data_IF_173474558518
#
_entry.id   IF_173474558518
#
_cell.length_a   1.000
_cell.length_b   1.000
_cell.length_c   1.000
_cell.angle_alpha   90.00
_cell.angle_beta   90.00
_cell.angle_gamma   90.00
#
_symmetry.space_group_name_H-M   'P 1'
#
loop_
_entity.id
_entity.type
_entity.pdbx_description
1 polymer ?
#
# COMPACT_ATOMS: atom_id res chain seq x y z
N UNK A 1 11.20 -5.56 0.08
CA UNK A 1 11.40 -7.47 -0.23
C UNK A 1 12.59 -7.10 -1.29
N UNK A 2 13.46 -8.02 -0.97
CA UNK A 2 14.64 -8.26 -1.99
C UNK A 2 14.27 -9.35 -3.30
N UNK A 3 13.06 -9.96 -3.38
CA UNK A 3 12.61 -10.40 -4.65
C UNK A 3 11.58 -9.44 -5.16
N UNK A 4 11.34 -9.71 -6.67
CA UNK A 4 11.02 -8.67 -7.24
C UNK A 4 9.30 -9.26 -8.10
N UNK A 5 9.45 -10.84 -8.22
CA UNK A 5 8.17 -10.63 -8.74
C UNK A 5 6.87 -10.29 -7.78
N UNK A 6 5.66 -10.49 -8.79
CA UNK A 6 4.18 -10.69 -8.50
C UNK A 6 3.96 -11.17 -7.09
N UNK A 7 4.46 -12.29 -7.11
CA UNK A 7 3.91 -12.93 -5.91
C UNK A 7 4.34 -12.47 -4.42
N UNK A 8 5.75 -12.07 -4.49
CA UNK A 8 6.69 -11.84 -3.24
C UNK A 8 6.23 -10.50 -3.36
N UNK A 9 5.83 -9.87 -3.76
CA UNK A 9 5.36 -8.18 -3.21
C UNK A 9 3.82 -8.30 -2.81
N UNK A 10 2.97 -9.21 -3.50
CA UNK A 10 1.82 -9.75 -2.76
C UNK A 10 2.63 -10.26 -0.80
N UNK A 11 2.84 -11.11 -1.03
CA UNK A 11 3.11 -11.73 0.54
C UNK A 11 3.75 -10.66 1.18
N UNK A 12 4.19 -9.38 1.19
CA UNK A 12 4.60 -8.70 2.11
C UNK A 12 4.05 -7.91 2.80
N UNK A 13 2.47 -8.33 2.27
CA UNK A 13 1.15 -7.64 2.72
C UNK A 13 1.25 -9.15 4.62
N UNK A 14 1.50 -10.09 3.98
CA UNK A 14 1.52 -10.88 5.56
C UNK A 14 2.45 -10.78 6.48
N UNK A 15 3.53 -9.48 6.63
CA UNK A 15 4.21 -9.13 7.47
C UNK A 15 3.45 -7.92 8.17
N UNK A 16 2.11 -7.39 7.52
CA UNK A 16 1.86 -6.15 7.99
C UNK A 16 1.07 -6.47 9.38
N UNK A 17 0.63 -7.93 9.42
CA UNK A 17 -0.09 -7.63 10.94
C UNK A 17 0.54 -8.02 11.95
N UNK A 18 1.66 -8.41 11.54
CA UNK A 18 3.17 -8.65 12.62
C UNK A 18 3.89 -7.37 13.38
N UNK A 19 4.12 -6.33 11.85
CA UNK A 19 4.58 -5.47 12.69
C UNK A 19 3.58 -4.28 13.76
N UNK A 20 2.68 -4.39 13.21
CA UNK A 20 0.84 -3.71 14.17
C UNK A 20 1.27 -4.25 15.42
N UNK A 21 1.09 -5.38 15.41
CA UNK A 21 0.81 -6.24 16.58
C UNK A 21 2.30 -6.06 17.57
N UNK A 22 2.80 -5.98 17.26
CA UNK A 22 4.36 -5.60 18.17
C UNK A 22 5.08 -4.38 17.94
N UNK A 23 4.62 -3.54 17.32
CA UNK A 23 4.02 -1.95 17.68
C UNK A 23 3.16 -1.62 18.70
N UNK A 24 1.76 -2.33 18.84
CA UNK A 24 1.14 -2.20 19.45
C UNK A 24 1.97 -3.00 20.78
N UNK A 25 2.62 -3.67 21.19
CA UNK A 25 2.81 -4.40 22.31
C UNK A 25 4.33 -3.58 23.03
N UNK A 26 4.87 -2.66 21.75
CA UNK A 26 5.75 -1.96 22.72
C UNK A 26 5.68 -0.49 23.55
N UNK A 27 4.50 -0.06 22.17
CA UNK A 27 4.10 1.58 22.70
C UNK A 27 2.54 1.68 23.62
N UNK A 28 2.07 0.07 24.17
CA UNK A 28 0.90 0.21 24.41
C UNK A 28 -0.37 0.91 23.37
N UNK A 29 -1.44 1.70 24.31
CA UNK A 29 -2.86 2.08 23.47
C UNK A 29 -2.31 3.67 22.94
N UNK A 30 -0.63 4.01 22.55
CA UNK A 30 -0.30 5.38 21.83
C UNK A 30 -0.94 5.26 20.51
N UNK A 31 -1.66 5.98 20.06
CA UNK A 31 -1.72 6.02 18.44
C UNK A 31 -1.20 6.69 17.87
N UNK A 32 -0.70 6.18 16.37
CA UNK A 32 -0.13 5.69 15.68
C UNK A 32 -0.45 5.90 14.13
N UNK A 33 0.29 6.19 13.11
CA UNK A 33 0.20 6.80 11.45
C UNK A 33 0.99 5.34 11.29
N UNK A 34 0.49 5.26 9.77
CA UNK A 34 1.40 4.37 8.69
C UNK A 34 1.26 5.45 7.14
N UNK A 35 2.63 5.96 7.03
CA UNK A 35 2.89 6.17 5.69
C UNK A 35 3.63 7.09 5.04
N UNK A 36 3.65 7.75 4.30
CA UNK A 36 3.29 7.30 2.86
C UNK A 36 3.65 5.79 2.33
N UNK A 37 2.46 4.82 1.91
CA UNK A 37 3.27 3.29 1.62
C UNK A 37 2.66 3.10 0.29
N UNK A 38 3.56 2.52 -0.50
CA UNK A 38 4.00 2.45 -1.88
C UNK A 38 4.27 1.05 -2.35
N UNK A 39 4.66 0.27 -3.64
CA UNK A 39 5.46 -1.03 -3.84
C UNK A 39 6.92 -0.16 -3.83
N UNK A 40 7.04 0.77 -4.54
CA UNK A 40 8.47 1.48 -4.71
C UNK A 40 9.26 1.89 -3.56
N UNK A 41 10.25 2.09 -3.21
CA UNK A 41 10.74 2.59 -1.91
C UNK A 41 11.50 4.04 -2.23
N UNK A 42 10.93 5.05 -1.47
CA UNK A 42 11.25 6.06 -0.88
C UNK A 42 12.56 5.69 -0.69
N UNK A 43 12.85 5.36 0.45
CA UNK A 43 14.33 5.54 1.29
C UNK A 43 14.81 3.98 1.32
N UNK A 44 16.07 3.76 1.38
CA UNK A 44 16.48 2.28 1.57
C UNK A 44 17.13 1.93 2.42
N UNK A 45 16.68 1.02 3.32
CA UNK A 45 17.05 0.98 4.94
C UNK A 45 18.22 0.22 5.24
N UNK A 46 18.88 -0.23 4.19
CA UNK A 46 20.36 -1.23 3.74
C UNK A 46 21.23 -0.53 2.79
N UNK A 47 20.83 0.92 2.71
CA UNK A 47 21.82 1.58 1.85
C UNK A 47 21.65 3.29 1.82
N UNK A 48 22.37 4.05 0.95
CA UNK A 48 22.32 5.61 0.82
C UNK A 48 21.38 5.85 -0.05
N UNK A 49 20.89 5.41 -1.33
CA UNK A 49 19.66 5.43 -2.30
C UNK A 49 18.68 4.19 -2.64
N UNK A 50 18.10 4.85 -3.47
CA UNK A 50 17.30 3.10 -3.61
C UNK A 50 17.84 3.21 -4.92
N UNK A 51 17.65 1.92 -5.63
CA UNK A 51 18.00 2.05 -7.50
C UNK A 51 16.98 2.58 -8.04
N UNK A 52 17.85 3.46 -9.02
CA UNK A 52 16.84 4.01 -10.28
C UNK A 52 16.49 3.10 -10.95
N UNK A 53 15.44 3.08 -11.44
CA UNK A 53 14.91 2.71 -12.53
C UNK A 53 14.05 2.98 -13.92
N UNK A 54 14.61 3.22 -14.39
CA UNK A 54 14.08 4.52 -15.44
C UNK A 54 13.68 3.48 -16.94
N UNK A 55 13.69 2.29 -17.04
CA UNK A 55 13.54 1.22 -17.49
C UNK A 55 12.18 0.56 -17.50
N UNK A 56 11.77 0.69 -16.17
CA UNK A 56 10.22 0.58 -15.45
C UNK A 56 10.33 -1.39 -15.95
N UNK A 57 11.54 -1.86 -14.75
CA UNK A 57 11.40 -3.15 -14.89
C UNK A 57 11.26 -3.75 -13.42
N UNK A 58 10.71 -5.21 -13.34
CA UNK A 58 10.32 -4.88 -11.42
C UNK A 58 11.63 -5.67 -11.29
N UNK A 59 12.53 -4.85 -10.41
CA UNK A 59 13.01 -4.61 -9.52
C UNK A 59 13.40 -4.47 -8.09
N UNK A 60 13.94 -5.19 -7.44
CA UNK A 60 13.74 -4.64 -6.07
C UNK A 60 14.50 -3.79 -5.27
N UNK A 61 13.69 -3.26 -4.50
CA UNK A 61 14.74 -1.48 -3.87
C UNK A 61 14.92 -0.51 -4.74
N UNK A 62 13.55 -0.32 -5.60
CA UNK A 62 13.99 0.85 -6.50
C UNK A 62 13.39 1.84 -6.35
N UNK A 63 12.64 3.32 -6.81
CA UNK A 63 12.50 4.25 -6.26
C UNK A 63 11.31 4.31 -7.27
N UNK A 64 11.34 3.56 -8.43
CA UNK A 64 10.32 3.03 -9.49
C UNK A 64 9.51 1.90 -9.55
N UNK A 65 8.07 1.82 -9.59
CA UNK A 65 7.71 0.33 -9.90
C UNK A 65 6.74 0.73 -10.94
N UNK A 66 6.70 -0.83 -12.06
CA UNK A 66 5.71 -0.31 -13.57
C UNK A 66 4.51 -0.60 -12.76
N UNK A 67 4.38 -1.56 -11.21
CA UNK A 67 3.12 -2.12 -11.28
C UNK A 67 2.31 -1.13 -10.58
N UNK A 68 2.59 0.46 -10.42
CA UNK A 68 2.47 1.12 -9.58
C UNK A 68 1.47 1.72 -10.88
N UNK A 69 1.18 1.94 -11.95
CA UNK A 69 0.68 2.37 -13.17
C UNK A 69 -0.44 1.35 -13.31
N UNK A 70 -0.80 -0.06 -12.82
CA UNK A 70 -1.73 -0.86 -12.96
C UNK A 70 -2.53 -1.64 -11.86
N UNK A 71 -3.53 -2.68 -12.52
CA UNK A 71 -4.46 -2.65 -11.85
C UNK A 71 -3.51 -3.66 -10.31
N UNK A 72 -2.56 -3.61 -9.99
CA UNK A 72 -1.23 -4.38 -9.36
C UNK A 72 -1.55 -3.50 -7.86
N UNK A 73 -1.22 -2.56 -8.57
CA UNK A 73 -1.22 -1.35 -7.50
C UNK A 73 -2.53 -1.16 -6.39
N UNK A 74 -3.43 -1.09 -7.31
CA UNK A 74 -4.60 -0.80 -6.87
C UNK A 74 -5.40 -2.39 -5.78
N UNK A 75 -4.75 -3.42 -6.24
CA UNK A 75 -5.05 -4.72 -5.36
C UNK A 75 -4.07 -4.90 -4.12
N UNK A 76 -3.00 -4.36 -4.55
CA UNK A 76 -1.88 -4.15 -3.55
C UNK A 76 -2.50 -3.77 -2.29
N UNK A 77 -2.43 -1.75 -2.30
CA UNK A 77 -2.94 -0.91 -1.60
C UNK A 77 -4.42 -1.16 -0.76
N UNK A 78 -5.31 -1.98 -2.26
CA UNK A 78 -6.74 -2.74 -0.69
C UNK A 78 -6.56 -3.51 0.19
N UNK A 79 -5.39 -4.45 -0.42
CA UNK A 79 -4.67 -5.46 0.54
C UNK A 79 -3.75 -4.71 1.72
N UNK A 80 -3.06 -4.02 1.51
CA UNK A 80 -2.28 -3.50 2.70
C UNK A 80 -3.62 -2.76 3.82
N UNK A 81 -4.42 -1.81 3.30
CA UNK A 81 -4.99 -1.53 4.17
C UNK A 81 -6.59 -2.54 5.04
N UNK A 82 -6.63 -3.99 4.14
CA UNK A 82 -7.08 -4.70 4.65
C UNK A 82 -6.37 -5.34 6.11
N UNK A 83 -5.20 -5.42 5.76
CA UNK A 83 -3.97 -5.93 6.69
C UNK A 83 -3.92 -5.21 7.80
N UNK A 84 -4.07 -3.93 7.99
CA UNK A 84 -3.90 -2.89 9.41
C UNK A 84 -4.79 -2.13 9.61
N UNK A 85 -6.30 -2.68 9.03
CA UNK A 85 -6.99 -2.24 9.49
C UNK A 85 -7.63 -2.52 10.92
N UNK A 86 -7.50 -3.91 11.24
CA UNK A 86 -7.66 -4.41 12.56
C UNK A 86 -6.49 -3.71 14.01
N UNK A 87 -5.91 -2.87 13.18
CA UNK A 87 -4.30 -2.21 14.33
C UNK A 87 -5.15 -1.12 15.10
N UNK A 88 -6.48 -0.75 14.47
CA UNK A 88 -6.70 0.53 14.79
C UNK A 88 -6.24 2.12 14.90
N UNK A 89 -5.50 2.09 13.49
CA UNK A 89 -4.59 3.17 13.31
C UNK A 89 -5.05 4.31 13.32
N UNK A 90 -4.71 5.34 13.15
CA UNK A 90 -4.93 6.74 13.98
C UNK A 90 -4.90 7.56 12.23
N UNK A 91 -4.15 6.60 11.12
CA UNK A 91 -4.29 7.30 9.96
C UNK A 91 -3.02 6.28 8.89
N UNK A 92 -3.97 5.76 7.63
CA UNK A 92 -3.36 5.09 7.11
C UNK A 92 -3.03 6.04 5.59
N UNK A 93 -1.40 6.61 5.25
CA UNK A 93 -1.31 7.59 4.27
C UNK A 93 -0.98 6.43 2.57
N UNK A 94 -1.67 6.09 1.78
CA UNK A 94 -1.45 5.42 1.14
C UNK A 94 -1.09 6.51 -0.59
N UNK A 95 -0.01 5.69 -1.03
CA UNK A 95 0.23 6.56 -2.07
C UNK A 95 1.18 8.29 -1.85
N UNK A 96 1.16 8.83 -3.12
CA UNK A 96 1.07 10.42 -2.92
C UNK A 96 0.25 10.74 -4.52
N UNK A 97 -0.23 12.41 -3.96
CA UNK A 97 -1.15 13.08 -4.93
C UNK A 97 -0.11 12.28 -6.68
N UNK A 98 0.60 13.04 -7.09
CA UNK A 98 1.37 13.23 -8.17
C UNK A 98 2.62 12.46 -8.29
N UNK A 99 2.91 11.99 -9.55
CA UNK A 99 4.47 12.07 -9.98
C UNK A 99 4.38 9.85 -9.76
N UNK A 100 5.98 9.32 -9.57
CA UNK A 100 5.72 7.98 -9.55
C UNK A 100 5.77 7.31 -8.65
N UNK A 101 5.11 7.76 -7.39
CA UNK A 101 4.26 7.24 -6.48
C UNK A 101 2.71 8.13 -6.54
N UNK A 102 2.44 8.62 -7.43
CA UNK A 102 1.25 9.33 -7.37
C UNK A 102 0.22 8.74 -7.87
N UNK A 103 -0.97 9.06 -7.07
CA UNK A 103 -2.45 8.39 -7.62
C UNK A 103 -2.59 8.74 -9.34
N UNK A 104 -1.98 10.19 -9.19
CA UNK A 104 -1.81 10.73 -10.87
C UNK A 104 -0.33 10.63 -11.51
N UNK A 105 -0.56 10.49 -12.72
CA UNK A 105 0.83 10.61 -13.43
C UNK A 105 1.81 11.85 -13.26
N UNK A 106 2.67 11.94 -13.19
CA UNK A 106 3.72 13.30 -13.17
C UNK A 106 4.28 13.79 -14.72
N UNK A 107 5.29 14.40 -14.65
CA UNK A 107 5.80 14.67 -15.85
C UNK A 107 6.70 13.72 -16.16
N UNK A 108 7.60 13.52 -17.40
CA UNK A 108 8.46 12.42 -18.08
C UNK A 108 8.23 10.95 -17.34
N UNK A 109 6.92 10.66 -17.48
CA UNK A 109 6.29 9.12 -17.38
C UNK A 109 5.98 8.75 -18.77
N UNK A 110 5.67 7.00 -18.41
CA UNK A 110 5.02 5.92 -19.63
C UNK A 110 4.04 6.62 -20.30
N UNK A 111 3.01 7.42 -19.02
CA UNK A 111 2.25 7.15 -19.55
C UNK A 111 1.71 9.29 -19.48
N UNK A 112 0.33 9.72 -20.13
CA UNK A 112 0.61 11.27 -20.22
C UNK A 112 0.72 12.02 -18.29
N UNK A 113 1.27 12.87 -18.57
CA UNK A 113 0.59 13.73 -16.69
C UNK A 113 -0.40 14.17 -17.24
N UNK A 114 -0.70 13.94 -15.51
CA UNK A 114 -2.31 14.04 -15.54
C UNK A 114 -3.37 12.93 -15.53
N UNK A 115 -2.50 12.22 -16.38
CA UNK A 115 -3.13 10.47 -16.04
C UNK A 115 -3.96 9.69 -15.06
N UNK A 116 -4.89 9.63 -14.31
CA UNK A 116 -5.34 8.91 -13.34
C UNK A 116 -4.83 7.52 -13.15
N UNK A 117 -4.44 6.99 -12.37
CA UNK A 117 -3.93 5.59 -12.09
C UNK A 117 -4.83 4.72 -11.71
N UNK A 118 -5.07 3.62 -11.91
CA UNK A 118 -5.91 2.51 -10.97
C UNK A 118 -6.17 2.71 -9.54
N UNK A 119 -5.23 2.86 -8.90
CA UNK A 119 -4.63 3.17 -7.47
C UNK A 119 -5.68 4.15 -6.94
N UNK A 120 -6.09 5.25 -8.01
CA UNK A 120 -6.83 6.32 -7.50
C UNK A 120 -8.24 5.85 -7.22
N UNK A 121 -8.65 4.97 -7.65
CA UNK A 121 -10.16 4.28 -7.51
C UNK A 121 -10.10 3.62 -6.22
N UNK A 122 -8.96 2.71 -6.16
CA UNK A 122 -8.76 2.18 -4.73
C UNK A 122 -8.59 2.87 -3.59
N UNK A 123 -8.32 3.96 -3.73
CA UNK A 123 -7.54 4.41 -2.47
C UNK A 123 -9.46 5.23 -2.08
N UNK A 124 -10.00 6.06 -3.22
CA UNK A 124 -11.32 6.87 -2.93
C UNK A 124 -12.29 5.66 -2.45
N UNK A 125 -12.23 4.32 -2.63
CA UNK A 125 -12.86 3.31 -2.23
C UNK A 125 -12.51 3.18 -0.42
N UNK A 126 -11.60 3.57 -0.08
CA UNK A 126 -10.90 3.26 1.12
C UNK A 126 -11.12 4.63 2.04
N UNK A 127 -11.42 5.68 1.18
CA UNK A 127 -11.37 7.09 1.70
C UNK A 127 -13.33 6.49 2.33
N UNK A 128 -14.25 6.16 1.60
CA UNK A 128 -15.80 5.98 1.88
C UNK A 128 -15.93 5.14 2.62
N UNK A 129 -14.85 4.23 3.53
CA UNK A 129 -14.64 3.13 4.06
C UNK A 129 -14.33 3.86 5.30
N UNK A 130 -13.60 5.27 5.32
CA UNK A 130 -13.03 6.03 6.42
C UNK A 130 -14.12 6.50 7.35
N UNK A 131 -14.08 6.22 8.96
CA UNK A 131 -14.72 6.44 9.57
C UNK A 131 -16.04 5.67 10.20
N UNK A 132 -16.08 4.35 8.96
CA UNK A 132 -17.02 3.28 9.67
C UNK A 132 -16.52 2.38 10.70
N UNK A 133 -17.27 1.58 11.34
CA UNK A 133 -16.47 0.40 12.33
C UNK A 133 -16.27 -0.36 11.17
N UNK A 134 -14.69 -0.78 11.72
CA UNK A 134 -14.05 -1.93 11.07
C UNK A 134 -14.97 -3.27 11.30
N UNK A 135 -15.66 -4.21 10.60
CA UNK A 135 -15.70 -5.38 11.02
C UNK A 135 -15.19 -6.51 10.43
N UNK A 136 -14.42 -7.30 11.69
CA UNK A 136 -14.12 -8.76 10.97
C UNK A 136 -14.20 -9.67 9.86
N UNK A 137 -13.92 -9.41 8.72
CA UNK A 137 -13.75 -10.02 7.78
C UNK A 137 -12.95 -10.92 6.90
N UNK A 138 -13.11 -12.43 6.64
CA UNK A 138 -12.11 -13.28 6.08
C UNK A 138 -12.86 -13.78 5.04
N UNK A 139 -11.97 -14.59 4.29
CA UNK A 139 -12.18 -15.23 3.28
C UNK A 139 -11.45 -16.80 3.38
N UNK A 140 -11.67 -17.87 2.70
CA UNK A 140 -11.15 -19.00 3.07
C UNK A 140 -10.08 -19.59 1.80
N UNK A 141 -9.22 -17.92 1.83
CA UNK A 141 -7.84 -18.14 0.94
C UNK A 141 -7.46 -16.98 1.04
N UNK A 142 -6.56 -16.59 2.14
CA UNK A 142 -6.51 -14.76 2.73
C UNK A 142 -5.16 -15.00 1.41
N UNK A 143 -4.83 -15.81 0.90
CA UNK A 143 -2.92 -15.89 0.18
C UNK A 143 -3.99 -15.40 -1.31
N UNK A 144 -4.86 -15.62 -1.23
CA UNK A 144 -6.03 -15.25 -3.33
C UNK A 144 -6.54 -13.75 -2.82
N UNK A 145 -7.78 -13.90 -1.66
CA UNK A 145 -8.60 -12.62 -1.75
C UNK A 145 -8.41 -12.27 -0.53
N UNK A 146 -8.49 -11.16 -0.32
CA UNK A 146 -7.99 -10.25 1.08
C UNK A 146 -9.65 -9.20 1.04
N UNK A 147 -10.22 -9.32 2.14
CA UNK A 147 -11.35 -9.15 2.59
C UNK A 147 -10.88 -7.56 3.34
N UNK A 148 -11.82 -6.36 3.39
CA UNK A 148 -12.17 -5.57 4.01
C UNK A 148 -13.30 -4.80 4.21
N UNK A 149 -13.95 -4.82 5.56
CA UNK A 149 -15.30 -4.41 5.62
C UNK A 149 -15.49 -3.57 6.21
N UNK A 150 -16.90 -2.06 6.44
CA UNK A 150 -16.94 -1.29 7.61
C UNK A 150 -17.98 -1.47 7.20
N UNK A 151 -18.85 -0.85 8.68
CA UNK A 151 -20.20 -0.96 9.22
C UNK A 151 -20.32 0.43 9.82
N UNK A 152 -21.92 1.54 9.75
CA UNK A 152 -21.90 2.34 9.68
C UNK A 152 -22.21 2.33 11.17
N UNK A 153 -21.86 3.47 11.68
CA UNK A 153 -22.34 3.33 13.49
C UNK A 153 -24.06 3.17 13.15
N UNK A 154 -24.40 2.37 13.91
CA UNK A 154 -26.44 2.76 13.89
C UNK A 154 -26.73 3.58 15.08
#
# INVERSE_FOLDING_TARGET
VHAADDLSVMQSLETLPFITRSTRAIFGTKPYRIGPSTIAMRQNPYGGATKDNSRGQRIAMANRDPRHAAQFAAAWTIGYAARVAPAGLEMLTLSSFAGPFGVVAGSGEPVAQGTPRPILRAIEGLCELAGLTHVSATTSDETRVLALAGRAAS
#
